data_IF_801084169471
#
_entry.id   IF_801084169471
#
_cell.length_a   1.000
_cell.length_b   1.000
_cell.length_c   1.000
_cell.angle_alpha   90.00
_cell.angle_beta   90.00
_cell.angle_gamma   90.00
#
_symmetry.space_group_name_H-M   'P 1'
#
loop_
_entity.id
_entity.type
_entity.pdbx_description
1 polymer ?
#
# COMPACT_ATOMS: atom_id res chain seq x y z
N UNK A 1 -1.23 -4.78 -13.95
CA UNK A 1 -2.08 -4.61 -13.03
C UNK A 1 -1.52 -4.39 -11.65
N UNK A 2 -2.27 -4.15 -10.21
CA UNK A 2 -0.92 -4.03 -9.08
C UNK A 2 -0.08 -4.35 -8.95
N UNK A 3 -0.48 -5.17 -8.92
CA UNK A 3 0.55 -6.73 -8.45
C UNK A 3 1.98 -6.26 -9.33
N UNK A 4 1.97 -6.07 -11.00
CA UNK A 4 3.18 -6.30 -11.57
C UNK A 4 3.54 -4.62 -11.42
N UNK A 5 2.76 -3.43 -10.78
CA UNK A 5 3.52 -2.13 -10.78
C UNK A 5 4.53 -2.48 -9.45
N UNK A 6 3.42 -2.73 -8.20
CA UNK A 6 4.34 -3.36 -6.94
C UNK A 6 5.56 -3.66 -7.56
N UNK A 7 5.63 -4.88 -7.83
CA UNK A 7 6.97 -5.79 -8.12
C UNK A 7 8.42 -4.65 -9.16
N UNK A 8 7.16 -4.04 -10.03
CA UNK A 8 8.29 -2.49 -10.79
C UNK A 8 8.94 -1.72 -9.87
N UNK A 9 7.98 -0.96 -9.27
CA UNK A 9 8.37 -0.24 -7.90
C UNK A 9 9.56 -0.85 -7.18
N UNK A 10 9.27 -1.76 -6.57
CA UNK A 10 10.80 -2.45 -5.47
C UNK A 10 11.55 -2.81 -6.19
N UNK A 11 11.57 -3.58 -7.57
CA UNK A 11 13.07 -3.40 -8.29
C UNK A 11 13.61 -2.60 -8.42
N UNK A 12 13.25 -1.03 -8.89
CA UNK A 12 13.43 0.09 -8.96
C UNK A 12 13.84 0.85 -7.71
N UNK A 13 13.96 0.22 -6.34
CA UNK A 13 14.20 0.75 -5.54
C UNK A 13 13.50 2.07 -4.58
N UNK A 14 12.16 2.46 -5.42
CA UNK A 14 11.05 3.64 -5.29
C UNK A 14 9.96 3.08 -4.62
N UNK A 15 10.52 3.17 -3.32
CA UNK A 15 9.66 2.59 -2.01
C UNK A 15 8.53 4.22 -1.49
N UNK A 16 9.45 5.21 -1.89
CA UNK A 16 8.83 6.19 -1.51
C UNK A 16 7.29 6.83 -2.42
N UNK A 17 7.75 6.30 -3.80
CA UNK A 17 6.93 6.76 -4.97
C UNK A 17 5.78 5.57 -5.08
N UNK A 18 6.44 4.60 -4.40
CA UNK A 18 5.31 3.53 -4.26
C UNK A 18 3.87 3.85 -3.39
N UNK A 19 4.75 4.40 -2.24
CA UNK A 19 3.60 4.81 -0.84
C UNK A 19 2.68 6.11 -1.37
N UNK A 20 3.38 7.14 -2.04
CA UNK A 20 2.97 8.26 -2.98
C UNK A 20 1.58 7.64 -3.48
N UNK A 21 1.89 6.86 -4.73
CA UNK A 21 0.60 6.06 -5.98
C UNK A 21 0.16 5.48 -5.37
N UNK A 22 -0.09 4.83 -4.36
CA UNK A 22 -0.85 3.87 -2.91
C UNK A 22 -2.10 5.35 -2.61
N UNK A 23 -1.37 6.19 -2.16
CA UNK A 23 -1.97 7.16 -1.34
C UNK A 23 -2.86 7.80 -2.63
N UNK A 24 -2.74 8.27 -3.74
CA UNK A 24 -2.73 8.77 -4.36
C UNK A 24 -4.13 7.96 -5.15
N UNK A 25 -3.99 6.58 -5.08
CA UNK A 25 -5.16 5.92 -5.42
C UNK A 25 -6.43 5.46 -5.02
N UNK A 26 -6.05 5.57 -3.57
CA UNK A 26 -6.97 5.61 -2.58
C UNK A 26 -7.37 6.54 -2.25
N UNK A 27 -6.77 7.50 -2.74
CA UNK A 27 -7.46 9.14 -2.46
C UNK A 27 -8.74 9.65 -3.36
N UNK A 28 -8.15 9.05 -4.68
CA UNK A 28 -9.16 8.94 -5.89
C UNK A 28 -10.23 7.73 -6.13
N UNK A 29 -10.47 6.43 -5.46
CA UNK A 29 -11.23 6.01 -5.00
C UNK A 29 -11.79 6.16 -3.49
N UNK A 30 -11.84 6.13 -2.65
CA UNK A 30 -11.93 6.48 -1.59
C UNK A 30 -11.74 7.42 -0.70
N UNK A 31 -12.57 8.82 -0.87
CA UNK A 31 -11.88 10.29 -0.54
C UNK A 31 -11.63 10.48 1.17
N UNK A 32 -12.24 9.56 1.71
CA UNK A 32 -13.03 9.53 2.80
C UNK A 32 -11.54 8.58 4.12
N UNK A 33 -11.18 8.14 3.42
CA UNK A 33 -9.56 7.38 3.92
C UNK A 33 -7.96 8.55 3.83
N UNK A 34 -7.51 8.21 4.67
CA UNK A 34 -6.40 8.85 5.56
C UNK A 34 -5.49 7.86 5.47
N UNK A 35 -4.37 7.46 4.45
CA UNK A 35 -3.44 6.84 4.69
C UNK A 35 -2.20 6.97 5.81
N UNK A 36 -2.09 6.75 6.75
CA UNK A 36 -1.15 7.12 7.64
C UNK A 36 -0.03 6.27 7.95
N UNK A 37 0.17 5.07 7.23
CA UNK A 37 1.28 4.60 6.65
C UNK A 37 1.12 3.40 5.89
N UNK A 38 2.49 2.60 5.35
CA UNK A 38 2.85 1.67 4.52
C UNK A 38 3.63 0.80 4.43
N UNK A 39 3.49 -0.47 5.54
CA UNK A 39 4.35 -1.17 5.29
C UNK A 39 4.93 -2.41 4.21
N UNK A 40 6.14 -2.12 3.73
CA UNK A 40 6.14 -3.70 2.79
C UNK A 40 7.10 -4.24 2.92
N UNK A 41 6.82 -5.67 2.98
CA UNK A 41 7.31 -6.73 3.35
C UNK A 41 7.82 -7.40 2.45
N UNK A 42 8.82 -7.51 1.96
CA UNK A 42 9.46 -9.15 0.80
C UNK A 42 9.55 -10.19 1.64
N UNK A 43 9.28 -11.20 0.57
CA UNK A 43 9.59 -12.55 0.53
C UNK A 43 10.16 -13.44 -0.18
N UNK A 44 11.41 -13.01 -0.37
CA UNK A 44 12.20 -13.69 -1.91
C UNK A 44 11.52 -14.91 -1.95
N UNK A 45 11.99 -15.65 -0.66
CA UNK A 45 11.44 -17.29 -0.71
C UNK A 45 10.62 -18.00 -1.49
N UNK A 46 9.28 -17.20 -1.35
CA UNK A 46 8.85 -17.86 -1.77
C UNK A 46 7.75 -16.50 -2.64
N UNK A 47 8.77 -15.71 -3.70
CA UNK A 47 8.05 -14.77 -4.31
C UNK A 47 7.01 -13.44 -4.16
N UNK A 48 6.90 -13.62 -2.78
CA UNK A 48 5.60 -13.06 -2.45
C UNK A 48 6.16 -11.39 -1.74
N UNK A 49 4.84 -10.56 -1.87
CA UNK A 49 5.57 -9.42 -1.28
C UNK A 49 3.86 -9.03 -0.45
N UNK A 50 4.18 -8.44 1.01
CA UNK A 50 2.84 -8.05 1.72
C UNK A 50 2.71 -6.84 2.13
N UNK A 51 1.64 -6.43 1.57
CA UNK A 51 1.45 -4.90 1.65
C UNK A 51 0.96 -4.05 2.76
N UNK A 52 1.09 -3.64 3.69
CA UNK A 52 0.15 -3.25 5.15
C UNK A 52 -0.32 -1.86 5.04
N UNK A 53 -1.14 -1.35 4.87
CA UNK A 53 -2.10 -0.02 4.93
C UNK A 53 -2.26 0.30 5.99
N UNK A 54 -1.64 1.21 6.76
CA UNK A 54 -2.56 1.89 7.84
C UNK A 54 -3.34 3.18 7.41
N UNK A 55 -4.80 3.35 8.00
CA UNK A 55 -5.71 4.19 7.79
C UNK A 55 -6.33 4.37 8.82
N UNK A 56 -7.21 5.69 8.05
CA UNK A 56 -8.11 6.17 9.71
C UNK A 56 -8.99 6.93 8.16
N UNK A 57 -10.23 6.98 8.92
CA UNK A 57 -11.60 7.49 8.23
C UNK A 57 -11.75 8.59 8.69
N UNK A 58 -12.26 9.87 7.58
CA UNK A 58 -12.39 11.01 8.15
C UNK A 58 -13.52 11.11 8.86
N UNK A 59 -13.56 11.87 10.13
CA UNK A 59 -14.59 12.63 10.97
C UNK A 59 -15.33 11.15 11.64
N UNK A 60 -14.60 10.29 11.90
CA UNK A 60 -14.68 9.25 12.61
C UNK A 60 -13.20 9.05 13.46
N UNK A 61 -13.85 7.67 14.59
CA UNK A 61 -12.67 7.62 15.52
C UNK A 61 -12.00 6.13 15.14
N UNK A 62 -12.66 5.72 13.33
CA UNK A 62 -12.05 4.63 12.95
C UNK A 62 -10.47 4.68 12.70
N UNK A 63 -9.55 3.54 12.81
CA UNK A 63 -8.44 3.34 12.38
C UNK A 63 -8.22 1.78 12.19
N UNK A 64 -7.94 1.73 11.31
CA UNK A 64 -7.64 0.17 10.96
C UNK A 64 -6.47 -0.16 10.41
N UNK A 65 -6.52 -1.40 9.91
CA UNK A 65 -5.31 -2.09 8.95
C UNK A 65 -5.92 -3.08 7.65
N UNK A 66 -4.86 -2.76 6.87
CA UNK A 66 -5.72 -3.71 5.62
C UNK A 66 -4.31 -4.34 5.01
N UNK A 67 -4.34 -5.58 5.09
CA UNK A 67 -2.82 -6.78 4.48
C UNK A 67 -3.24 -6.98 3.31
N UNK A 68 -2.71 -6.60 2.52
CA UNK A 68 -2.29 -7.31 0.76
C UNK A 68 -1.53 -7.79 0.54
N UNK A 69 -1.70 -9.68 -0.27
CA UNK A 69 -0.64 -10.14 -0.17
C UNK A 69 -0.90 -10.44 -1.63
N UNK A 70 0.59 -10.42 -2.36
CA UNK A 70 1.13 -10.26 -3.85
C UNK A 70 2.35 -11.51 -3.80
N UNK A 71 1.31 -12.56 -4.77
CA UNK A 71 2.37 -13.76 -5.30
C UNK A 71 3.06 -13.27 -5.93
#
# INVERSE_FOLDING_TARGET
GLRAFIFSQIAEDNLEYLKEDIQEKLLSNFPNVILQGVDILQYPDSNSIVVKLYYSISNTNINDQLELNFN
#
